data_IF_849723773877
#
_entry.id   IF_849723773877
#
_cell.length_a   1.000
_cell.length_b   1.000
_cell.length_c   1.000
_cell.angle_alpha   90.00
_cell.angle_beta   90.00
_cell.angle_gamma   90.00
#
_symmetry.space_group_name_H-M   'P 1'
#
loop_
_entity.id
_entity.type
_entity.pdbx_description
1 polymer ?
#
# COMPACT_ATOMS: atom_id res chain seq x y z
N UNK A 1 7.95 60.31 -9.26
CA UNK A 1 7.63 59.10 -10.08
C UNK A 1 9.12 57.95 -8.99
N UNK A 2 8.54 57.69 -7.96
CA UNK A 2 9.39 56.37 -7.28
C UNK A 2 8.59 55.05 -7.69
N UNK A 3 9.42 54.61 -8.57
CA UNK A 3 8.94 52.74 -8.37
C UNK A 3 9.91 52.19 -7.22
N UNK A 4 9.07 51.69 -6.28
CA UNK A 4 9.31 50.77 -5.35
C UNK A 4 8.79 49.53 -6.06
N UNK A 5 9.77 48.64 -6.21
CA UNK A 5 10.06 47.49 -6.39
C UNK A 5 9.58 46.40 -5.13
N UNK A 6 8.88 46.01 -4.95
CA UNK A 6 8.72 44.60 -4.01
C UNK A 6 8.81 43.40 -4.63
N UNK A 7 10.47 42.87 -4.20
CA UNK A 7 10.41 41.36 -4.28
C UNK A 7 9.83 40.84 -3.04
N UNK A 8 8.86 39.67 -3.32
CA UNK A 8 8.82 39.51 -2.32
C UNK A 8 9.87 37.71 -2.24
N UNK A 9 10.29 37.20 -1.77
CA UNK A 9 10.75 35.87 -1.64
C UNK A 9 10.11 34.79 -1.03
N UNK A 10 9.78 33.68 -1.82
CA UNK A 10 8.79 32.87 -1.81
C UNK A 10 9.57 31.86 -1.16
N UNK A 11 9.86 31.45 -0.09
CA UNK A 11 10.54 30.56 0.71
C UNK A 11 9.97 29.41 0.75
N UNK A 12 10.03 28.37 -0.54
CA UNK A 12 9.30 27.37 -0.62
C UNK A 12 9.94 26.12 0.48
N UNK A 13 9.13 26.15 1.62
CA UNK A 13 9.60 25.01 2.71
C UNK A 13 9.10 23.56 2.50
N UNK A 14 10.44 22.56 1.86
CA UNK A 14 10.46 21.54 1.43
C UNK A 14 10.07 20.60 3.04
N UNK A 15 8.72 20.25 2.61
CA UNK A 15 8.19 19.32 3.67
C UNK A 15 8.67 18.01 3.45
N UNK A 16 8.76 17.27 4.59
CA UNK A 16 9.63 15.47 3.80
C UNK A 16 8.04 15.00 3.30
N UNK A 17 8.07 14.36 2.36
CA UNK A 17 7.13 13.10 2.17
C UNK A 17 6.99 12.21 2.49
N UNK A 18 6.19 12.07 3.62
CA UNK A 18 6.13 10.69 4.22
C UNK A 18 5.03 9.83 3.41
N UNK A 19 5.88 8.97 2.81
CA UNK A 19 5.31 7.80 1.58
C UNK A 19 3.82 7.37 2.23
N UNK A 20 2.79 8.08 2.61
CA UNK A 20 1.42 7.30 2.50
C UNK A 20 0.85 6.02 2.50
N UNK A 21 0.44 4.98 2.86
CA UNK A 21 -0.07 3.99 1.81
C UNK A 21 -0.91 4.67 0.80
N UNK A 22 -1.01 4.08 -0.33
CA UNK A 22 -1.74 4.02 -1.53
C UNK A 22 -2.25 2.50 -1.65
N UNK A 23 -3.60 2.74 -2.62
CA UNK A 23 -4.58 2.23 -3.08
C UNK A 23 -3.84 1.55 -3.96
N UNK A 24 -3.32 0.75 -4.04
CA UNK A 24 -2.02 -0.20 -5.21
C UNK A 24 -2.95 -1.29 -6.04
N UNK A 25 -4.35 -1.93 -5.67
CA UNK A 25 -5.25 -2.99 -6.68
C UNK A 25 -6.42 -2.15 -5.45
N UNK A 26 -7.57 -1.87 -6.58
CA UNK A 26 -9.00 -2.11 -5.94
C UNK A 26 -9.95 -2.72 -7.35
N UNK A 27 -10.82 -3.09 -6.52
CA UNK A 27 -12.12 -3.52 -7.94
C UNK A 27 -13.28 -3.37 -6.86
N UNK A 28 -14.27 -2.29 -7.51
CA UNK A 28 -15.49 -2.47 -6.30
C UNK A 28 -16.62 -4.02 -6.56
N UNK A 29 -17.19 -4.11 -5.24
CA UNK A 29 -17.85 -4.91 -4.96
C UNK A 29 -18.81 -4.85 -5.80
N UNK A 30 -19.03 -6.37 -6.54
CA UNK A 30 -20.55 -6.23 -7.16
C UNK A 30 -21.86 -5.78 -6.40
N UNK A 31 -22.97 -5.50 -6.72
CA UNK A 31 -24.04 -5.48 -5.90
C UNK A 31 -24.73 -6.58 -5.27
N UNK A 32 -24.25 -7.59 -6.33
CA UNK A 32 -25.07 -8.93 -6.30
C UNK A 32 -24.75 -9.67 -4.74
N UNK A 33 -25.98 -10.41 -4.09
CA UNK A 33 -25.68 -10.85 -2.73
C UNK A 33 -24.78 -12.26 -3.13
N UNK A 34 -24.58 -12.28 -3.86
CA UNK A 34 -24.19 -13.89 -4.60
C UNK A 34 -22.71 -13.59 -4.69
N UNK A 35 -21.74 -14.76 -4.45
CA UNK A 35 -20.24 -15.18 -4.68
C UNK A 35 -20.20 -16.31 -4.72
N UNK A 36 -18.43 -16.23 -4.40
CA UNK A 36 -17.66 -17.83 -5.09
C UNK A 36 -17.48 -18.01 -4.07
N UNK A 37 -17.25 -19.53 -3.85
CA UNK A 37 -16.72 -20.20 -2.77
C UNK A 37 -15.82 -19.85 -1.96
N UNK A 38 -15.47 -19.89 -0.70
CA UNK A 38 -14.00 -19.46 0.20
C UNK A 38 -12.90 -20.32 -0.64
N UNK A 39 -12.71 -21.32 -1.28
CA UNK A 39 -11.95 -21.96 -1.35
C UNK A 39 -11.16 -21.77 -2.41
N UNK A 40 -11.74 -20.33 -3.21
CA UNK A 40 -10.80 -19.59 -4.43
C UNK A 40 -10.27 -19.51 -4.11
N UNK A 41 -9.29 -18.84 -4.34
CA UNK A 41 -7.82 -17.71 -4.40
C UNK A 41 -7.94 -17.15 -5.18
N UNK A 42 -6.71 -15.96 -5.16
CA UNK A 42 -6.60 -15.21 -6.06
C UNK A 42 -4.99 -14.69 -5.99
N UNK A 43 -4.54 -13.89 -7.24
CA UNK A 43 -3.28 -13.24 -6.95
C UNK A 43 -3.43 -11.77 -7.96
N UNK A 44 -2.61 -10.86 -7.51
CA UNK A 44 -1.79 -9.92 -8.55
C UNK A 44 -0.54 -9.92 -9.10
N UNK A 45 -0.61 -10.25 -10.40
CA UNK A 45 0.45 -10.06 -11.12
C UNK A 45 1.26 -8.95 -11.17
N UNK A 46 2.52 -8.38 -11.11
CA UNK A 46 3.38 -7.37 -11.61
C UNK A 46 2.67 -6.22 -10.23
N UNK A 47 3.00 -7.06 -9.13
CA UNK A 47 2.39 -6.16 -8.05
C UNK A 47 2.78 -4.60 -7.86
N UNK A 48 2.48 -3.41 -8.04
CA UNK A 48 2.97 -2.20 -8.28
C UNK A 48 3.56 -1.43 -6.83
N UNK A 49 3.44 -2.08 -5.44
CA UNK A 49 3.65 -1.56 -4.49
C UNK A 49 4.96 -2.44 -4.32
N UNK A 50 5.61 -1.61 -3.20
CA UNK A 50 6.93 -1.99 -2.25
C UNK A 50 6.88 -2.90 -1.08
N UNK A 51 5.51 -2.34 -0.44
CA UNK A 51 4.80 -3.09 0.59
C UNK A 51 3.57 -3.62 0.47
N UNK A 52 3.20 -4.26 1.10
CA UNK A 52 1.60 -5.40 1.08
C UNK A 52 1.33 -4.72 2.93
N UNK A 53 0.25 -3.08 2.80
CA UNK A 53 0.08 -3.03 4.10
C UNK A 53 -0.98 -3.77 4.90
N UNK A 54 -2.42 -3.54 3.54
CA UNK A 54 -3.97 -4.52 4.20
C UNK A 54 -4.84 -4.41 2.93
N UNK A 55 -4.81 -6.01 3.44
CA UNK A 55 -6.00 -6.66 1.89
C UNK A 55 -7.12 -6.31 2.67
N UNK A 56 -8.16 -5.68 2.31
CA UNK A 56 -9.96 -5.97 2.27
C UNK A 56 -10.40 -6.76 1.03
N UNK A 57 -11.23 -8.17 1.49
CA UNK A 57 -11.97 -8.59 0.99
C UNK A 57 -13.07 -8.66 1.31
N UNK A 58 -14.27 -8.25 0.31
CA UNK A 58 -15.23 -8.27 0.29
C UNK A 58 -16.10 -9.45 0.40
N UNK A 59 -16.82 -9.99 1.89
CA UNK A 59 -17.38 -11.53 1.82
C UNK A 59 -18.83 -11.30 2.06
N UNK A 60 -19.78 -12.50 1.13
CA UNK A 60 -21.39 -12.46 1.90
C UNK A 60 -21.35 -13.88 2.27
N UNK A 61 -22.14 -13.83 3.31
CA UNK A 61 -23.18 -15.11 3.43
C UNK A 61 -23.90 -15.13 4.01
N UNK A 62 -24.98 -16.72 4.12
CA UNK A 62 -26.69 -16.48 3.65
C UNK A 62 -27.06 -16.89 5.42
N UNK A 63 -26.18 -16.86 6.61
CA UNK A 63 -25.96 -16.96 7.81
C UNK A 63 -25.32 -15.92 8.55
N UNK A 64 -25.78 -14.72 9.26
CA UNK A 64 -25.37 -13.23 9.77
C UNK A 64 -24.44 -14.36 11.06
N UNK A 65 -23.69 -14.05 11.09
CA UNK A 65 -22.71 -14.21 12.79
C UNK A 65 -20.99 -14.00 12.43
N UNK A 66 -20.36 -13.91 13.57
CA UNK A 66 -18.92 -13.84 13.59
C UNK A 66 -18.16 -14.83 12.95
N UNK A 67 -17.51 -14.60 11.98
CA UNK A 67 -16.40 -15.46 10.75
C UNK A 67 -15.28 -15.23 11.11
N UNK A 68 -14.27 -16.02 11.28
CA UNK A 68 -12.79 -15.70 11.36
C UNK A 68 -12.27 -16.21 9.91
N UNK A 69 -11.51 -15.49 9.22
CA UNK A 69 -10.86 -16.22 7.63
C UNK A 69 -9.19 -15.97 8.25
N UNK A 70 -8.28 -16.66 7.46
CA UNK A 70 -7.01 -17.02 7.33
C UNK A 70 -7.14 -15.95 5.97
N UNK A 71 -5.90 -15.48 5.72
CA UNK A 71 -5.05 -15.17 4.46
C UNK A 71 -3.91 -15.40 4.97
N UNK A 72 -3.74 -16.17 3.59
CA UNK A 72 -2.00 -16.39 3.28
C UNK A 72 -1.61 -15.81 2.38
N UNK A 73 -0.51 -14.82 2.39
CA UNK A 73 0.23 -14.15 0.96
C UNK A 73 1.49 -15.07 0.72
N UNK A 74 1.92 -15.19 -0.46
CA UNK A 74 2.87 -15.71 -0.86
C UNK A 74 3.54 -15.36 -2.24
N UNK A 75 5.06 -15.46 -2.35
CA UNK A 75 5.30 -14.78 -3.78
C UNK A 75 5.53 -15.67 -4.43
N UNK A 76 5.16 -14.98 -5.60
CA UNK A 76 5.23 -15.76 -7.10
C UNK A 76 4.31 -16.58 -7.48
N UNK A 77 4.11 -17.52 -6.54
CA UNK A 77 3.74 -18.91 -6.31
C UNK A 77 2.47 -19.20 -5.35
N UNK A 78 1.67 -20.17 -5.41
CA UNK A 78 0.49 -20.57 -3.99
C UNK A 78 1.84 -21.68 -3.06
N UNK A 79 2.78 -21.91 -3.55
CA UNK A 79 3.67 -22.67 -2.95
C UNK A 79 5.12 -22.00 -3.00
N UNK A 80 5.09 -20.40 -2.96
CA UNK A 80 6.03 -19.59 -2.63
C UNK A 80 6.44 -18.93 -1.40
N UNK A 81 7.46 -18.55 -1.36
CA UNK A 81 8.22 -17.59 -0.52
C UNK A 81 6.49 -17.24 0.44
N UNK A 82 6.75 -17.34 1.77
CA UNK A 82 5.39 -16.73 2.57
C UNK A 82 6.07 -15.54 2.52
N UNK A 83 5.09 -14.59 2.59
CA UNK A 83 5.13 -13.28 2.75
C UNK A 83 4.82 -12.86 4.20
N UNK A 84 3.34 -13.10 4.61
CA UNK A 84 3.13 -13.35 5.81
C UNK A 84 1.51 -14.29 5.67
N UNK A 85 0.82 -14.59 7.12
CA UNK A 85 -0.44 -15.09 7.49
C UNK A 85 -1.07 -14.44 8.49
N UNK A 86 -2.20 -13.95 8.02
CA UNK A 86 -3.19 -12.82 8.75
C UNK A 86 -4.49 -13.51 8.96
N UNK A 87 -5.27 -13.46 10.37
CA UNK A 87 -6.48 -14.20 10.67
C UNK A 87 -7.07 -12.65 11.34
N UNK A 88 -8.42 -12.61 10.31
CA UNK A 88 -9.38 -11.51 10.65
C UNK A 88 -10.70 -12.05 11.29
N UNK A 89 -11.02 -11.80 12.26
CA UNK A 89 -12.68 -11.73 12.31
C UNK A 89 -13.51 -10.82 12.66
N UNK A 90 -14.62 -10.99 11.49
CA UNK A 90 -15.68 -9.86 11.60
C UNK A 90 -17.15 -10.25 11.63
N UNK A 91 -18.33 -9.09 12.48
CA UNK A 91 -19.37 -9.64 12.24
C UNK A 91 -20.02 -9.48 10.30
N UNK A 92 -20.58 -10.63 9.88
CA UNK A 92 -20.90 -10.34 8.56
C UNK A 92 -22.56 -10.69 8.48
N UNK A 93 -23.16 -9.75 7.83
CA UNK A 93 -24.52 -9.60 7.99
C UNK A 93 -24.64 -10.92 6.82
N UNK A 94 -26.26 -11.68 7.17
CA UNK A 94 -26.70 -12.55 5.96
C UNK A 94 -26.95 -11.43 4.52
N UNK A 95 -27.17 -12.31 3.41
CA UNK A 95 -27.46 -11.55 2.78
C UNK A 95 -27.51 -10.45 2.01
N UNK A 96 -26.02 -9.69 2.51
CA UNK A 96 -25.51 -8.20 2.27
C UNK A 96 -24.91 -8.28 0.76
N UNK A 97 -25.63 -6.87 -0.09
CA UNK A 97 -25.55 -6.53 -1.38
C UNK A 97 -24.15 -6.08 -1.37
N UNK A 98 -23.01 -6.68 -1.98
CA UNK A 98 -21.68 -6.50 -2.08
C UNK A 98 -21.19 -6.85 -0.81
N UNK A 99 -21.53 -7.48 -0.10
CA UNK A 99 -20.60 -8.46 0.95
C UNK A 99 -20.22 -7.18 1.98
N UNK A 100 -20.00 -7.94 3.01
CA UNK A 100 -19.16 -7.10 4.21
C UNK A 100 -17.12 -7.10 4.10
N UNK A 101 -16.97 -5.89 4.29
CA UNK A 101 -15.51 -5.82 4.20
C UNK A 101 -14.46 -6.43 5.23
N UNK A 102 -13.87 -6.70 4.70
CA UNK A 102 -12.80 -7.97 5.93
C UNK A 102 -11.28 -7.22 5.94
N UNK A 103 -10.74 -6.96 6.54
CA UNK A 103 -8.93 -6.59 6.38
C UNK A 103 -8.27 -7.13 7.36
N UNK A 104 -7.45 -7.25 6.54
CA UNK A 104 -5.93 -8.22 6.91
C UNK A 104 -4.99 -7.60 6.85
N UNK A 105 -4.31 -6.82 8.22
CA UNK A 105 -3.10 -6.36 8.31
C UNK A 105 -1.91 -7.03 8.05
N UNK A 106 -0.95 -6.87 6.75
CA UNK A 106 0.37 -7.58 6.90
C UNK A 106 1.48 -6.60 7.09
N UNK A 107 0.93 -5.37 8.03
CA UNK A 107 2.33 -4.50 8.73
C UNK A 107 3.17 -4.41 8.08
N UNK A 108 2.98 -3.79 6.74
CA UNK A 108 4.24 -3.36 6.02
C UNK A 108 4.94 -4.23 5.37
N UNK A 109 4.70 -5.64 5.25
CA UNK A 109 5.33 -6.27 4.61
C UNK A 109 5.83 -6.61 3.04
N UNK A 110 7.45 -6.09 2.93
CA UNK A 110 8.07 -5.95 2.24
C UNK A 110 8.16 -7.00 0.67
N UNK A 111 7.65 -6.60 -0.66
CA UNK A 111 7.08 -6.84 -1.46
C UNK A 111 8.31 -6.36 -2.31
N UNK A 112 8.97 -7.38 -3.19
CA UNK A 112 10.20 -7.06 -4.23
C UNK A 112 9.33 -6.32 -5.61
N UNK A 113 9.80 -5.28 -6.10
CA UNK A 113 8.80 -4.72 -6.64
C UNK A 113 8.40 -5.21 -8.28
N UNK A 114 7.40 -5.57 -8.47
CA UNK A 114 7.11 -6.08 -9.94
C UNK A 114 7.32 -7.55 -9.67
N UNK A 115 6.92 -8.22 -8.60
CA UNK A 115 6.31 -9.75 -8.11
C UNK A 115 5.26 -10.03 -8.26
N UNK A 116 4.65 -11.16 -8.23
CA UNK A 116 3.09 -11.72 -8.25
C UNK A 116 2.57 -11.71 -7.00
N UNK A 117 2.14 -11.39 -6.23
CA UNK A 117 1.66 -11.58 -5.18
C UNK A 117 0.26 -12.77 -4.48
N UNK A 118 0.50 -14.00 -4.19
CA UNK A 118 -0.64 -14.83 -4.21
C UNK A 118 -1.47 -15.01 -2.82
N UNK A 119 -2.76 -15.32 -2.65
CA UNK A 119 -3.78 -15.37 -1.79
C UNK A 119 -4.26 -16.22 -1.40
N UNK A 120 -3.74 -17.15 -0.75
CA UNK A 120 -4.73 -17.97 -0.38
C UNK A 120 -6.04 -17.93 1.28
N UNK A 121 -7.46 -17.90 0.53
CA UNK A 121 -8.40 -17.92 1.70
C UNK A 121 -8.37 -19.22 2.17
N UNK A 122 -8.53 -19.05 3.97
CA UNK A 122 -9.23 -20.33 4.65
C UNK A 122 -9.83 -20.00 5.54
N UNK A 123 -11.48 -20.07 5.44
CA UNK A 123 -12.35 -20.16 6.83
C UNK A 123 -11.89 -21.14 7.65
N UNK A 124 -11.77 -20.22 8.71
CA UNK A 124 -11.54 -20.82 10.46
C UNK A 124 -12.54 -21.38 10.87
N UNK A 125 -13.11 -20.29 11.03
CA UNK A 125 -14.59 -20.80 12.02
C UNK A 125 -15.43 -19.92 11.54
N UNK A 126 -17.16 -20.14 11.92
CA UNK A 126 -18.40 -19.18 11.66
C UNK A 126 -19.47 -19.69 11.66
N UNK A 127 -20.76 -19.46 11.79
CA UNK A 127 -22.19 -19.91 11.63
C UNK A 127 -22.43 -20.73 10.52
N UNK A 128 -21.46 -20.80 9.12
CA UNK A 128 -22.26 -21.18 7.85
C UNK A 128 -20.99 -20.83 6.90
N UNK A 129 -21.29 -21.30 5.69
CA UNK A 129 -20.54 -21.25 5.05
C UNK A 129 -20.65 -19.24 4.45
N UNK A 130 -18.88 -19.03 4.01
CA UNK A 130 -18.38 -17.70 3.43
C UNK A 130 -18.46 -17.68 1.72
N UNK A 131 -18.64 -16.63 1.28
CA UNK A 131 -18.54 -16.03 -0.09
C UNK A 131 -17.89 -15.34 -0.60
N UNK A 132 -17.24 -15.19 -1.30
CA UNK A 132 -16.09 -14.13 -1.59
C UNK A 132 -16.94 -13.60 -2.82
N UNK A 133 -16.93 -11.85 -2.47
CA UNK A 133 -17.85 -11.24 -3.97
C UNK A 133 -16.94 -10.99 -4.68
N UNK A 134 -17.68 -11.32 -6.36
CA UNK A 134 -17.12 -11.36 -7.28
C UNK A 134 -16.13 -10.11 -8.24
N UNK A 135 -16.37 -8.81 -7.21
CA UNK A 135 -15.85 -7.85 -7.33
C UNK A 135 -17.01 -7.69 -9.21
N UNK A 136 -16.32 -5.98 -9.68
CA UNK A 136 -16.74 -5.38 -10.77
C UNK A 136 -15.81 -4.61 -11.58
N UNK A 137 -16.03 -4.52 -12.73
CA UNK A 137 -15.11 -3.42 -13.32
C UNK A 137 -15.74 -1.86 -13.15
N UNK A 138 -15.29 -0.99 -13.25
CA UNK A 138 -13.42 -0.67 -13.61
C UNK A 138 -12.79 -1.41 -12.48
N UNK A 139 -11.26 -2.17 -12.43
CA UNK A 139 -10.53 -2.12 -11.77
C UNK A 139 -9.33 -1.04 -11.57
N UNK A 140 -8.58 -0.81 -10.32
CA UNK A 140 -7.57 0.00 -10.16
C UNK A 140 -6.22 -1.22 -10.52
N UNK A 141 -5.70 -1.69 -11.28
CA UNK A 141 -4.46 -2.81 -10.96
C UNK A 141 -4.72 -3.58 -11.58
N UNK A 142 -4.31 -5.22 -11.35
CA UNK A 142 -4.32 -6.41 -12.01
C UNK A 142 -4.90 -6.87 -10.86
N UNK A 143 -5.70 -8.00 -10.98
CA UNK A 143 -6.23 -8.99 -10.31
C UNK A 143 -6.53 -10.07 -11.10
N UNK A 144 -6.26 -11.45 -10.40
CA UNK A 144 -6.87 -12.75 -10.62
C UNK A 144 -7.18 -13.24 -9.88
N UNK A 145 -8.58 -13.69 -10.21
CA UNK A 145 -9.18 -14.62 -8.95
C UNK A 145 -9.36 -16.47 -9.78
N UNK A 146 -8.91 -17.25 -8.91
CA UNK A 146 -8.51 -18.54 -9.65
C UNK A 146 -9.31 -19.53 -8.99
N UNK A 147 -9.49 -20.79 -9.77
CA UNK A 147 -10.40 -21.77 -9.20
C UNK A 147 -10.36 -22.59 -7.77
N UNK A 148 -8.85 -22.60 -7.32
CA UNK A 148 -8.24 -22.97 -6.22
C UNK A 148 -6.89 -22.54 -5.64
N UNK A 149 -6.03 -23.04 -5.31
CA UNK A 149 -4.90 -22.52 -4.80
C UNK A 149 -3.71 -23.76 -5.18
N UNK A 150 -3.80 -24.17 -6.20
CA UNK A 150 -2.92 -25.29 -7.11
C UNK A 150 -2.00 -24.53 -7.17
N UNK A 151 -0.33 -25.10 -7.00
CA UNK A 151 0.68 -24.16 -7.20
C UNK A 151 1.02 -24.52 -9.04
N UNK A 152 1.49 -23.67 -9.64
CA UNK A 152 2.33 -22.80 -9.27
C UNK A 152 1.22 -21.16 -9.24
N UNK A 153 0.70 -21.31 -10.17
CA UNK A 153 -0.74 -20.12 -9.91
C UNK A 153 -1.70 -21.29 -10.66
N UNK A 154 -2.67 -21.28 -9.72
CA UNK A 154 -3.82 -22.08 -10.08
C UNK A 154 -4.59 -21.70 -11.56
N UNK A 155 -5.20 -22.04 -11.84
CA UNK A 155 -6.53 -21.74 -13.44
C UNK A 155 -7.21 -20.68 -13.20
N UNK A 156 -6.92 -19.40 -13.67
CA UNK A 156 -7.76 -18.11 -13.81
C UNK A 156 -8.99 -18.76 -14.09
N UNK A 157 -10.24 -18.19 -12.93
CA UNK A 157 -11.38 -17.99 -13.44
C UNK A 157 -12.36 -16.52 -13.38
N UNK A 158 -11.46 -15.23 -13.15
CA UNK A 158 -11.84 -14.00 -13.62
C UNK A 158 -10.70 -13.19 -13.59
N UNK A 159 -11.45 -11.71 -13.73
CA UNK A 159 -10.06 -10.81 -13.75
C UNK A 159 -10.84 -9.35 -12.89
N UNK A 160 -11.76 -10.32 -11.56
CA UNK A 160 -12.28 -9.17 -10.92
C UNK A 160 -12.54 -9.81 -9.77
N UNK A 161 -12.87 -9.15 -8.50
CA UNK A 161 -12.74 -9.77 -7.02
C UNK A 161 -13.15 -8.54 -6.12
N UNK A 162 -14.09 -8.71 -5.70
CA UNK A 162 -14.59 -7.41 -4.40
C UNK A 162 -13.05 -7.05 -3.33
N UNK A 163 -12.81 -6.36 -3.62
CA UNK A 163 -10.98 -5.65 -2.79
C UNK A 163 -10.53 -4.66 -3.04
N UNK A 164 -9.81 -4.74 -1.94
CA UNK A 164 -9.23 -3.10 -2.34
C UNK A 164 -7.51 -3.13 -1.48
N UNK A 165 -6.81 -3.36 -2.28
CA UNK A 165 -5.01 -3.62 -1.35
C UNK A 165 -4.31 -2.13 -1.49
N UNK A 166 -4.13 -1.91 -0.30
CA UNK A 166 -3.17 -1.11 0.10
C UNK A 166 -1.52 -1.35 0.19
N UNK A 167 -0.55 -0.25 0.28
CA UNK A 167 0.64 -0.38 0.01
C UNK A 167 1.40 0.68 -0.13
N UNK A 168 3.00 0.90 -0.21
CA UNK A 168 3.45 2.36 -0.30
C UNK A 168 3.83 1.44 -2.25
N UNK A 169 3.86 2.66 -2.90
CA UNK A 169 4.70 2.61 -4.20
C UNK A 169 5.99 3.36 -3.91
N UNK A 170 6.50 3.99 -3.06
CA UNK A 170 8.07 4.10 -2.66
C UNK A 170 8.92 3.04 -2.67
N UNK A 171 9.98 3.12 -2.83
CA UNK A 171 11.02 1.83 -2.77
C UNK A 171 11.24 2.23 -1.20
N UNK A 172 11.62 0.85 -0.36
CA UNK A 172 12.29 1.03 0.88
C UNK A 172 13.63 1.62 0.85
N UNK A 173 13.36 3.21 0.38
CA UNK A 173 15.29 3.41 0.54
C UNK A 173 15.47 2.89 2.34
N UNK A 174 16.58 2.42 2.15
CA UNK A 174 16.99 2.07 3.56
C UNK A 174 16.99 3.16 4.36
N UNK A 175 16.57 2.67 5.35
CA UNK A 175 16.59 3.24 6.84
C UNK A 175 18.36 3.29 7.29
N UNK A 176 19.29 3.54 6.22
CA UNK A 176 20.52 4.53 6.58
C UNK A 176 20.02 5.81 6.57
N UNK A 177 19.70 6.24 7.91
CA UNK A 177 20.12 7.95 7.68
C UNK A 177 21.36 8.42 7.29
N UNK A 178 21.34 8.23 6.18
CA UNK A 178 22.37 9.34 5.17
C UNK A 178 21.84 10.46 5.81
N UNK A 179 22.37 11.17 6.99
CA UNK A 179 22.42 13.00 7.58
C UNK A 179 23.05 13.16 5.72
N UNK A 180 22.23 13.95 5.24
CA UNK A 180 22.59 14.71 4.17
C UNK A 180 23.51 16.03 5.14
N UNK A 181 25.13 15.94 5.08
CA UNK A 181 25.50 16.73 5.16
C UNK A 181 26.04 17.77 4.51
N UNK A 182 25.43 18.98 4.29
CA UNK A 182 25.29 19.85 2.91
C UNK A 182 26.23 19.52 2.95
N UNK A 183 27.16 19.37 1.22
CA UNK A 183 27.98 19.74 0.82
C UNK A 183 28.29 21.29 0.56
N UNK A 184 28.45 22.24 1.55
CA UNK A 184 28.12 23.35 1.28
C UNK A 184 28.88 23.49 0.05
N UNK A 185 28.20 23.73 -1.15
CA UNK A 185 28.64 24.22 -2.22
C UNK A 185 29.87 25.47 -2.33
N UNK A 186 30.83 24.95 -2.83
CA UNK A 186 32.01 25.80 -2.62
C UNK A 186 32.06 27.62 -2.31
N UNK A 187 30.55 27.89 -3.10
CA UNK A 187 30.02 29.37 -2.92
C UNK A 187 30.00 29.49 -1.37
N UNK A 188 28.89 28.90 -1.19
CA UNK A 188 28.47 28.66 0.35
C UNK A 188 30.11 29.04 1.19
N UNK A 189 30.87 28.40 1.19
CA UNK A 189 32.15 28.76 1.95
C UNK A 189 33.37 30.36 1.78
N UNK A 190 32.68 30.44 0.27
CA UNK A 190 33.62 31.76 -0.29
C UNK A 190 32.92 32.96 0.06
N UNK A 191 31.23 32.96 0.56
CA UNK A 191 30.25 33.67 1.00
C UNK A 191 30.46 33.45 2.82
N UNK A 192 31.03 32.76 3.63
CA UNK A 192 31.11 32.92 4.89
C UNK A 192 32.66 33.78 4.79
N UNK A 193 33.22 33.25 4.06
CA UNK A 193 34.78 33.67 4.20
C UNK A 193 34.90 35.53 4.12
N UNK A 194 33.91 36.03 3.18
CA UNK A 194 34.09 37.19 3.14
C UNK A 194 32.97 38.18 3.96
N UNK A 195 31.66 37.36 4.66
CA UNK A 195 31.65 37.63 5.81
C UNK A 195 32.14 38.12 7.35
N UNK A 196 33.26 37.13 7.18
CA UNK A 196 34.07 37.75 8.61
C UNK A 196 35.25 38.02 8.30
N UNK A 197 35.15 38.50 6.79
CA UNK A 197 37.06 39.42 6.70
C UNK A 197 35.78 41.12 6.94
N UNK A 198 34.80 41.07 6.77
CA UNK A 198 34.22 42.55 6.39
C UNK A 198 33.73 42.90 8.22
N UNK A 199 33.82 42.07 8.84
CA UNK A 199 33.20 42.27 10.46
C UNK A 199 34.70 42.42 11.04
N UNK A 200 36.03 41.42 10.57
CA UNK A 200 37.04 41.82 11.17
C UNK A 200 37.48 43.28 10.89
N UNK A 201 37.20 43.69 9.96
CA UNK A 201 37.82 45.53 9.94
C UNK A 201 37.24 46.44 10.33
N UNK A 202 35.80 46.42 10.65
CA UNK A 202 35.09 47.53 11.61
C UNK A 202 35.90 47.34 12.87
N UNK A 203 36.43 46.25 13.30
CA UNK A 203 36.48 46.83 14.70
C UNK A 203 38.30 47.46 14.73
N UNK A 204 39.17 47.26 14.32
CA UNK A 204 40.46 47.93 13.84
C UNK A 204 40.37 49.66 13.55
N UNK A 205 39.24 50.57 13.33
CA UNK A 205 39.36 51.80 12.56
C UNK A 205 38.95 52.58 14.13
N UNK A 206 38.49 52.12 14.99
CA UNK A 206 38.51 52.78 16.12
C UNK A 206 39.51 53.00 17.16
N UNK A 207 40.88 54.05 16.83
CA UNK A 207 41.47 54.42 17.88
C UNK A 207 41.50 55.77 17.41
#
# INVERSE_FOLDING_TARGET
MQHTLRALALSALLAPAFAGAATIVSCPSSPSTTGDNISRSFYLPNYGGTTLDTVTVNYGTNTGGSYTVTLEARLNAFDGTLVGTVNSTANIAANTAGGTPVTFSFNNAVIPAGSTVTFKQTLVSGPGALFINTGQAPCTGTVTQTNGSTPPLDSSRRATLGITVAGSTTPVGGGGTVASIPTLSEWGVILMSGLLALFGLARTRRR
#
